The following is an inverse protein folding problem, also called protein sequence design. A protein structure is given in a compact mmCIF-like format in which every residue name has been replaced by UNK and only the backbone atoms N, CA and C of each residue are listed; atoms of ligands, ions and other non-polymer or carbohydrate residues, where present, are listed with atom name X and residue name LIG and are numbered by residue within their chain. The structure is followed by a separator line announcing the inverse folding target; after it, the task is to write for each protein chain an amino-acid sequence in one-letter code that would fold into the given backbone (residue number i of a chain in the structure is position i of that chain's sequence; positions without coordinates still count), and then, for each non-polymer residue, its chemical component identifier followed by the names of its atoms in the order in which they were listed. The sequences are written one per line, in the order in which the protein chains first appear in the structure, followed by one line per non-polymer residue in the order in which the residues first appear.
data_IF_231639173548
#
_entry.id   IF_231639173548
#
_cell.length_a   1.000
_cell.length_b   1.000
_cell.length_c   1.000
_cell.angle_alpha   90.00
_cell.angle_beta   90.00
_cell.angle_gamma   90.00
#
_symmetry.space_group_name_H-M   'P 1'
#
loop_
_entity.id
_entity.type
_entity.pdbx_description
1 polymer ?
#
# COMPACT_ATOMS: atom_id res chain seq x y z
N UNK A 1 -1.82 -11.81 -5.64
CA UNK A 1 -2.80 -10.88 -4.84
C UNK A 1 -4.22 -11.95 -4.42
N UNK A 2 -4.97 -11.76 -3.35
CA UNK A 2 -6.10 -12.36 -3.32
C UNK A 2 -7.36 -11.58 -3.14
N UNK A 3 -8.35 -11.60 -3.55
CA UNK A 3 -9.54 -11.42 -3.23
C UNK A 3 -10.17 -9.34 -3.48
N UNK A 4 -9.42 -8.89 -2.85
CA UNK A 4 -9.36 -7.21 -2.92
C UNK A 4 -8.67 -6.46 -2.30
N UNK A 5 -8.29 -5.39 -2.24
CA UNK A 5 -7.28 -4.78 -1.33
C UNK A 5 -5.48 -4.69 -1.56
N UNK A 6 -5.00 -3.50 -1.86
CA UNK A 6 -3.40 -3.72 -1.94
C UNK A 6 -2.96 -3.72 -3.75
N UNK A 7 -3.92 -3.52 -4.44
CA UNK A 7 -3.73 -4.00 -5.87
C UNK A 7 -3.31 -2.53 -6.65
N UNK A 8 -3.92 -1.74 -6.12
CA UNK A 8 -3.69 -0.24 -6.58
C UNK A 8 -3.08 0.53 -5.93
N UNK A 9 -2.45 0.03 -4.58
CA UNK A 9 -1.16 0.53 -4.28
C UNK A 9 0.08 -0.01 -4.25
N UNK A 10 0.44 -1.25 -5.06
CA UNK A 10 1.66 -1.90 -5.73
C UNK A 10 1.34 -1.16 -7.06
N UNK A 11 0.12 -1.34 -7.58
CA UNK A 11 0.50 -0.92 -9.10
C UNK A 11 0.94 0.71 -8.69
N UNK A 12 0.27 1.52 -8.09
CA UNK A 12 0.87 2.88 -7.75
C UNK A 12 2.52 3.11 -7.54
N UNK A 13 3.18 2.07 -6.65
CA UNK A 13 4.46 2.54 -6.27
C UNK A 13 5.29 1.71 -7.47
N UNK A 14 4.73 0.39 -8.14
CA UNK A 14 5.63 0.04 -9.54
C UNK A 14 5.96 1.24 -10.07
N UNK A 15 4.63 1.77 -10.49
CA UNK A 15 4.39 2.65 -11.84
C UNK A 15 5.42 3.33 -11.54
N UNK A 16 5.12 4.33 -10.11
CA UNK A 16 6.08 5.44 -9.75
C UNK A 16 7.56 5.25 -9.78
N UNK A 17 8.12 4.00 -9.44
CA UNK A 17 9.53 3.25 -8.79
C UNK A 17 10.44 2.79 -9.95
N UNK A 18 9.21 2.31 -10.99
CA UNK A 18 9.79 1.91 -12.40
C UNK A 18 10.17 3.08 -13.66
N UNK A 19 9.99 3.67 -13.18
CA UNK A 19 9.75 5.15 -14.25
C UNK A 19 8.88 5.72 -15.37
N UNK A 20 7.30 5.29 -14.53
CA UNK A 20 6.32 5.55 -14.99
C UNK A 20 5.55 6.78 -14.25
N UNK A 21 4.40 7.33 -14.60
CA UNK A 21 3.66 8.11 -13.96
C UNK A 21 2.00 7.92 -13.90
N UNK A 22 1.45 8.60 -13.31
CA UNK A 22 -0.11 8.00 -12.78
C UNK A 22 -0.60 9.65 -12.47
N UNK A 23 -1.73 9.78 -13.65
CA UNK A 23 -2.06 10.87 -13.87
C UNK A 23 -3.49 11.13 -13.53
N UNK A 24 -4.27 11.94 -13.15
CA UNK A 24 -5.31 12.52 -12.81
C UNK A 24 -5.96 13.49 -13.76
N UNK A 25 -7.49 12.84 -14.95
CA UNK A 25 -7.30 13.47 -15.94
C UNK A 25 -9.03 13.99 -16.08
N UNK A 26 -8.73 15.71 -15.58
CA UNK A 26 -10.10 16.12 -15.05
C UNK A 26 -11.24 16.02 -16.52
N UNK A 27 -10.52 16.28 -17.76
CA UNK A 27 -12.21 15.88 -18.58
C UNK A 27 -12.58 14.44 -18.61
N UNK A 28 -11.98 13.22 -18.44
CA UNK A 28 -12.22 12.01 -17.79
C UNK A 28 -13.20 12.13 -16.60
N UNK A 29 -15.14 11.79 -16.82
CA UNK A 29 -15.40 11.96 -15.89
C UNK A 29 -16.03 10.15 -15.66
N UNK A 30 -16.11 9.32 -14.47
CA UNK A 30 -16.59 8.43 -14.20
C UNK A 30 -16.85 8.42 -13.05
N UNK A 31 -18.51 8.38 -12.75
CA UNK A 31 -19.43 7.76 -10.99
C UNK A 31 -19.04 6.36 -10.57
N UNK A 32 -18.31 6.57 -9.78
CA UNK A 32 -18.03 5.20 -8.95
C UNK A 32 -19.33 5.47 -7.47
N UNK A 33 -19.94 4.48 -7.18
CA UNK A 33 -20.43 4.34 -5.89
C UNK A 33 -20.01 3.46 -5.02
N UNK A 34 -19.38 4.83 -3.71
CA UNK A 34 -18.84 3.89 -2.69
C UNK A 34 -19.43 3.13 -2.25
N UNK A 35 -18.86 1.98 -0.99
CA UNK A 35 -20.09 1.28 -0.45
C UNK A 35 -19.15 1.06 0.86
N UNK A 36 -19.95 0.98 1.98
CA UNK A 36 -19.36 0.85 3.12
C UNK A 36 -18.42 -0.74 3.41
N UNK A 37 -19.39 -1.75 3.14
CA UNK A 37 -18.78 -2.73 3.11
C UNK A 37 -18.83 -3.63 1.25
N UNK A 38 -18.28 -4.58 1.22
CA UNK A 38 -18.09 -5.27 0.25
C UNK A 38 -19.21 -6.54 0.14
N UNK A 39 -19.50 -6.94 -0.68
CA UNK A 39 -21.16 -7.69 -0.75
C UNK A 39 -20.91 -9.54 -0.75
N UNK A 40 -19.43 -9.13 -1.39
CA UNK A 40 -19.36 -11.14 -1.74
C UNK A 40 -18.39 -11.52 -0.49
N UNK A 41 -17.70 -10.49 0.51
CA UNK A 41 -17.08 -10.74 1.32
C UNK A 41 -17.38 -10.27 2.65
N UNK A 42 -17.75 -10.42 3.53
CA UNK A 42 -17.89 -9.56 5.10
C UNK A 42 -16.75 -9.41 5.71
N UNK A 43 -15.54 -10.09 5.77
CA UNK A 43 -14.56 -10.18 6.42
C UNK A 43 -13.26 -10.19 4.87
N UNK A 44 -12.59 -9.13 4.67
CA UNK A 44 -11.74 -8.98 3.84
C UNK A 44 -10.41 -8.53 4.40
N UNK A 45 -10.36 -8.48 6.19
CA UNK A 45 -8.83 -8.49 6.79
C UNK A 45 -7.91 -9.12 6.25
N UNK A 46 -8.19 -10.07 6.69
CA UNK A 46 -7.23 -11.26 6.03
C UNK A 46 -6.73 -11.30 4.78
N UNK A 47 -7.42 -11.14 3.95
CA UNK A 47 -6.64 -10.90 2.52
C UNK A 47 -6.22 -9.86 2.33
N UNK A 48 -6.90 -8.61 2.77
CA UNK A 48 -6.30 -7.18 2.85
C UNK A 48 -4.66 -7.07 3.81
N UNK A 49 -4.34 -7.76 5.01
CA UNK A 49 -3.13 -7.88 5.59
C UNK A 49 -2.50 -8.33 4.84
N UNK A 50 -2.64 -9.54 4.50
CA UNK A 50 -1.75 -10.51 3.48
C UNK A 50 -0.90 -9.49 2.52
N UNK A 51 -2.35 -9.10 0.96
CA UNK A 51 -1.75 -8.14 0.10
C UNK A 51 -0.98 -6.79 0.95
N UNK A 52 -1.38 -6.07 1.89
CA UNK A 52 -0.36 -5.21 1.75
C UNK A 52 0.57 -5.70 2.60
N UNK A 53 1.12 -6.91 3.44
CA UNK A 53 2.70 -6.64 3.53
C UNK A 53 3.09 -7.91 2.53
N UNK A 54 2.68 -8.37 1.29
CA UNK A 54 3.19 -8.45 0.26
C UNK A 54 3.71 -7.18 -0.50
N UNK A 55 3.17 -5.73 -0.47
CA UNK A 55 3.03 -5.18 -1.25
C UNK A 55 4.45 -4.25 -0.55
N UNK A 56 4.53 -4.37 0.66
CA UNK A 56 5.51 -3.32 1.91
C UNK A 56 7.03 -4.28 1.57
N UNK A 57 6.71 -5.94 1.48
CA UNK A 57 8.22 -6.43 1.30
C UNK A 57 8.57 -6.70 -0.05
N UNK A 58 7.98 -6.01 -1.13
CA UNK A 58 8.37 -6.12 -2.21
C UNK A 58 8.38 -4.88 -2.60
N UNK A 59 8.03 -3.50 -2.36
CA UNK A 59 8.25 -2.15 -2.69
C UNK A 59 8.49 -1.24 -1.65
N UNK A 60 8.60 -1.21 -0.10
CA UNK A 60 8.51 -0.60 0.87
C UNK A 60 9.97 -1.01 1.42
N UNK A 61 11.53 -1.48 0.94
CA UNK A 61 12.60 -1.84 1.54
C UNK A 61 12.67 -1.72 3.16
N UNK A 62 13.62 -0.90 3.91
CA UNK A 62 12.80 -0.73 5.24
C UNK A 62 11.90 0.18 5.86
N UNK A 63 11.09 0.96 4.85
CA UNK A 63 10.02 1.76 5.55
C UNK A 63 8.93 0.51 5.74
N UNK A 64 8.67 -0.69 5.46
CA UNK A 64 7.82 -1.55 5.81
C UNK A 64 7.62 -1.82 7.03
N UNK A 65 8.50 -1.27 7.43
CA UNK A 65 8.34 -1.74 9.80
C UNK A 65 7.25 -0.56 9.76
N UNK A 66 6.93 0.73 8.77
CA UNK A 66 5.95 0.94 9.29
C UNK A 66 4.19 0.52 8.68
N UNK A 67 4.00 -0.16 7.66
CA UNK A 67 3.62 -1.48 7.55
C UNK A 67 2.58 -2.33 8.81
N UNK A 68 4.38 -2.77 8.98
CA UNK A 68 4.22 -4.03 10.30
C UNK A 68 3.59 -3.51 11.73
N UNK A 69 4.11 -2.39 12.14
CA UNK A 69 3.27 -1.34 13.31
C UNK A 69 1.70 -1.09 12.88
N UNK A 70 1.43 -1.05 11.81
CA UNK A 70 0.06 -0.27 11.20
C UNK A 70 -1.23 -2.25 11.55
N UNK A 71 -0.28 -3.00 11.19
CA UNK A 71 -1.09 -4.51 11.45
C UNK A 71 -0.93 -5.26 12.56
N UNK A 72 -0.17 -4.59 13.76
CA UNK A 72 0.29 -5.21 14.74
C UNK A 72 1.15 -6.43 15.02
N UNK A 73 2.17 -6.34 14.14
CA UNK A 73 3.08 -7.57 13.64
C UNK A 73 4.31 -7.23 14.36
N UNK A 74 4.55 -8.49 14.98
CA UNK A 74 5.95 -8.54 15.95
C UNK A 74 7.67 -8.08 15.17
N UNK A 75 7.71 -6.62 15.55
CA UNK A 75 8.78 -6.48 14.92
C UNK A 75 9.86 -7.58 15.51
N UNK A 76 11.28 -7.96 14.53
CA UNK A 76 12.21 -8.53 14.60
C UNK A 76 13.69 -7.30 14.72
N UNK A 77 14.14 -7.68 15.69
CA UNK A 77 14.72 -6.62 16.26
C UNK A 77 15.94 -6.50 14.99
N UNK A 78 16.37 -7.17 14.07
CA UNK A 78 16.82 -7.45 12.82
C UNK A 78 16.80 -6.09 12.08
N UNK A 79 14.93 -5.72 11.62
CA UNK A 79 15.03 -4.75 11.82
C UNK A 79 15.14 -3.23 11.67
N UNK A 80 15.70 -2.93 13.19
CA UNK A 80 15.90 -1.80 13.83
C UNK A 80 17.43 -1.16 13.45
N UNK A 81 17.47 -1.47 12.04
CA UNK A 81 19.02 -1.19 11.59
C UNK A 81 18.53 1.01 11.64
N UNK A 82 18.16 1.59 12.26
CA UNK A 82 18.67 2.80 13.16
C UNK A 82 18.55 4.10 12.23
N UNK A 83 17.25 3.97 10.80
CA UNK A 83 17.20 4.62 9.91
C UNK A 83 16.41 6.17 10.25
N UNK A 84 17.22 7.16 10.40
CA UNK A 84 16.65 8.39 10.81
C UNK A 84 16.24 8.59 9.23
N UNK A 85 14.76 9.68 9.50
CA UNK A 85 14.41 9.49 8.52
C UNK A 85 14.82 10.14 7.15
N UNK A 86 15.39 9.48 6.28
CA UNK A 86 15.70 9.81 4.72
C UNK A 86 14.87 9.94 4.26
N UNK A 87 14.50 11.73 4.09
CA UNK A 87 13.67 11.98 3.45
C UNK A 87 14.09 12.16 1.80
N UNK A 88 13.83 10.83 1.33
CA UNK A 88 13.75 10.49 0.11
C UNK A 88 12.24 11.14 -0.64
N UNK A 89 12.34 12.25 -1.54
CA UNK A 89 11.47 13.03 -1.67
C UNK A 89 10.07 11.94 -2.76
N UNK A 90 9.71 11.23 -1.86
CA UNK A 90 8.64 10.80 -1.89
C UNK A 90 6.96 10.91 -1.60
N UNK A 91 6.24 12.05 -1.95
CA UNK A 91 5.50 12.42 -1.72
C UNK A 91 4.52 11.57 -1.28
N UNK A 92 3.62 11.91 0.21
CA UNK A 92 2.83 10.81 0.58
C UNK A 92 1.75 10.44 -0.41
N UNK A 93 1.47 9.39 -1.05
CA UNK A 93 0.45 8.90 -1.25
C UNK A 93 -0.97 9.16 -0.76
N UNK A 94 -1.33 9.89 -0.16
CA UNK A 94 -2.64 10.07 0.04
C UNK A 94 -3.73 9.31 -0.24
N UNK A 95 -4.11 8.60 -0.24
CA UNK A 95 -5.42 7.89 -1.44
C UNK A 95 -6.87 8.29 -0.21
#
# INVERSE_FOLDING_TARGET
MEVYGGENVELGIRVWTCGGSIEIVPCSRIGHIERAHKPYMPDINSAMKRNALRVADIWMDEYKYHVNIAWNIPIKVSDYNGYTCKLKNYLLILM
#
